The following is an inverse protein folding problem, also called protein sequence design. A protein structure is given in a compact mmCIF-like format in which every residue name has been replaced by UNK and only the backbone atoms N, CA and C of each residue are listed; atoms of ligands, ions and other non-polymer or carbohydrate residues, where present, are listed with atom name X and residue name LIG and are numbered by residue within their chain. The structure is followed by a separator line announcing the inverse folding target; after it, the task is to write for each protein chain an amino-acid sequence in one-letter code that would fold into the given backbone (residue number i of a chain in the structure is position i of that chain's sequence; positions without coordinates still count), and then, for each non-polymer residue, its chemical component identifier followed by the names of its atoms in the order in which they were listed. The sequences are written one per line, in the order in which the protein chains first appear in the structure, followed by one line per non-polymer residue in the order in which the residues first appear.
data_IF_138280729053
#
_entry.id   IF_138280729053
#
_cell.length_a   1.000
_cell.length_b   1.000
_cell.length_c   1.000
_cell.angle_alpha   90.00
_cell.angle_beta   90.00
_cell.angle_gamma   90.00
#
_symmetry.space_group_name_H-M   'P 1'
#
loop_
_entity.id
_entity.type
_entity.pdbx_description
1 polymer ?
#
# COMPACT_ATOMS: atom_id res chain seq x y z
N UNK A 1 -7.46 2.13 17.59
CA UNK A 1 -7.58 0.55 17.25
C UNK A 1 -6.22 0.09 18.53
N UNK A 2 -6.75 -1.22 18.50
CA UNK A 2 -6.23 -2.05 20.00
C UNK A 2 -5.13 -3.38 19.91
N UNK A 3 -4.35 -2.99 20.63
CA UNK A 3 -3.38 -4.47 21.03
C UNK A 3 -4.45 -5.90 20.58
N UNK A 4 -5.70 -6.01 21.12
CA UNK A 4 -6.15 -6.95 21.20
C UNK A 4 -6.54 -7.04 19.41
N UNK A 5 -7.20 -6.18 18.69
CA UNK A 5 -7.48 -6.15 17.33
C UNK A 5 -6.21 -6.76 16.37
N UNK A 6 -5.12 -6.14 16.38
CA UNK A 6 -3.86 -6.62 16.33
C UNK A 6 -3.91 -8.13 16.73
N UNK A 7 -4.21 -8.82 18.17
CA UNK A 7 -4.03 -10.14 18.02
C UNK A 7 -4.99 -10.96 17.01
N UNK A 8 -6.38 -10.24 17.02
CA UNK A 8 -7.22 -10.71 16.34
C UNK A 8 -7.00 -11.20 14.83
N UNK A 9 -6.38 -9.90 14.31
CA UNK A 9 -6.09 -9.85 12.78
C UNK A 9 -4.92 -11.34 12.41
N UNK A 10 -4.08 -11.24 13.12
CA UNK A 10 -3.27 -12.44 13.51
C UNK A 10 -3.67 -13.51 13.51
N UNK A 11 -4.64 -14.12 14.61
CA UNK A 11 -5.61 -15.30 14.03
C UNK A 11 -5.84 -15.36 13.24
N UNK A 12 -6.97 -14.01 12.49
CA UNK A 12 -8.16 -14.71 11.69
C UNK A 12 -6.98 -14.87 10.12
N UNK A 13 -5.78 -14.03 9.60
CA UNK A 13 -4.68 -14.36 8.76
C UNK A 13 -4.21 -15.70 8.97
N UNK A 14 -3.60 -16.39 9.89
CA UNK A 14 -3.34 -17.48 10.26
C UNK A 14 -4.52 -18.93 9.74
N UNK A 15 -5.61 -18.66 9.92
CA UNK A 15 -6.52 -19.18 9.22
C UNK A 15 -6.61 -19.57 7.94
N UNK A 16 -6.89 -18.18 7.41
CA UNK A 16 -6.57 -17.90 5.66
C UNK A 16 -6.22 -18.00 5.33
N UNK A 17 -4.77 -18.58 5.61
CA UNK A 17 -3.22 -19.43 5.05
C UNK A 17 -3.91 -20.78 4.57
N UNK A 18 -4.91 -21.28 5.13
CA UNK A 18 -5.16 -22.67 4.92
C UNK A 18 -5.86 -22.57 3.55
N UNK A 19 -6.23 -22.04 2.84
CA UNK A 19 -6.72 -21.54 1.69
C UNK A 19 -5.45 -21.24 0.74
N UNK A 20 -4.59 -21.23 1.13
CA UNK A 20 -3.17 -20.92 0.16
C UNK A 20 -3.47 -19.45 -0.84
N UNK A 21 -3.54 -18.56 -0.17
CA UNK A 21 -3.96 -17.40 -1.09
C UNK A 21 -2.50 -16.84 -1.73
N UNK A 22 -2.60 -16.86 -3.16
CA UNK A 22 -1.21 -16.14 -3.87
C UNK A 22 -0.66 -14.87 -3.16
N UNK A 23 -0.95 -14.40 -2.16
CA UNK A 23 -0.87 -12.85 -1.90
C UNK A 23 -1.76 -12.43 -0.41
N UNK A 24 -1.43 -11.54 0.46
CA UNK A 24 -2.26 -10.72 1.61
C UNK A 24 -2.14 -9.61 1.26
N UNK A 25 -3.05 -7.98 0.90
CA UNK A 25 -2.95 -6.80 1.08
C UNK A 25 -3.16 -6.22 1.68
N UNK A 26 -2.59 -5.51 2.01
CA UNK A 26 -2.30 -4.65 3.22
C UNK A 26 -2.80 -3.49 2.96
N UNK A 27 -3.62 -2.63 3.63
CA UNK A 27 -4.88 -0.89 2.97
C UNK A 27 -3.56 -0.44 3.88
N UNK A 28 -3.53 0.85 3.41
CA UNK A 28 -2.89 2.02 4.09
C UNK A 28 -3.65 2.33 5.03
N UNK A 29 -2.91 2.68 6.54
CA UNK A 29 -2.98 2.47 7.72
C UNK A 29 -3.76 1.27 8.55
N UNK A 30 -3.40 -0.06 7.72
CA UNK A 30 -3.34 -1.13 8.59
C UNK A 30 -2.48 -1.32 9.89
N UNK A 31 -3.07 -1.62 11.03
CA UNK A 31 -2.08 -2.18 12.21
C UNK A 31 -2.31 -0.76 13.21
N UNK A 32 -2.48 0.35 12.63
CA UNK A 32 -2.58 1.39 13.50
C UNK A 32 -2.89 3.30 13.07
N UNK A 33 -3.00 3.03 11.39
CA UNK A 33 -3.67 3.84 10.84
C UNK A 33 -2.53 5.25 10.53
N UNK A 34 -1.86 4.31 10.43
CA UNK A 34 -0.46 5.17 10.07
C UNK A 34 0.28 4.46 8.74
N UNK A 35 1.51 4.75 8.07
CA UNK A 35 2.28 3.60 7.31
C UNK A 35 3.11 2.78 7.82
N UNK A 36 3.08 3.32 8.91
CA UNK A 36 4.17 2.49 9.57
C UNK A 36 3.07 1.05 10.34
N UNK A 37 2.05 1.46 10.69
CA UNK A 37 1.38 -0.06 11.22
C UNK A 37 1.04 -0.78 9.75
N UNK A 38 1.09 0.02 8.38
CA UNK A 38 0.87 -0.90 7.41
C UNK A 38 2.08 -1.79 6.76
N UNK A 39 3.36 -1.11 7.16
CA UNK A 39 4.47 -1.72 6.78
C UNK A 39 5.05 -2.64 7.95
N UNK A 40 4.63 -2.67 9.31
CA UNK A 40 4.29 -3.70 10.23
C UNK A 40 3.64 -4.87 10.30
N UNK A 41 2.58 -4.67 9.88
CA UNK A 41 1.56 -5.92 9.42
C UNK A 41 2.04 -6.72 7.72
N UNK A 42 2.21 -5.59 6.56
CA UNK A 42 3.47 -6.33 5.96
C UNK A 42 4.65 -7.49 5.91
N UNK A 43 5.48 -6.80 6.98
CA UNK A 43 6.84 -7.16 7.38
C UNK A 43 6.55 -8.97 8.33
N UNK A 44 5.45 -8.86 8.66
CA UNK A 44 4.85 -9.65 9.56
C UNK A 44 4.24 -10.92 8.73
N UNK A 45 3.45 -10.61 7.63
CA UNK A 45 3.03 -11.42 6.97
C UNK A 45 4.45 -12.29 5.79
N UNK A 46 5.16 -11.13 5.07
CA UNK A 46 6.47 -11.87 4.78
C UNK A 46 7.20 -12.88 5.56
N UNK A 47 7.42 -12.46 6.65
CA UNK A 47 8.00 -13.01 7.87
C UNK A 47 7.64 -14.70 8.04
N UNK A 48 6.04 -14.81 8.10
CA UNK A 48 5.34 -16.15 7.77
C UNK A 48 5.46 -16.48 6.81
N UNK A 49 6.04 -16.03 5.80
CA UNK A 49 6.31 -16.97 4.55
C UNK A 49 4.92 -16.88 3.57
N UNK A 50 4.10 -15.96 3.40
CA UNK A 50 3.26 -15.54 2.59
C UNK A 50 3.52 -14.08 2.01
N UNK A 51 3.28 -14.11 0.69
CA UNK A 51 3.67 -13.01 -0.66
C UNK A 51 2.27 -11.80 0.17
N UNK A 52 2.67 -10.53 0.41
CA UNK A 52 2.27 -9.19 0.57
C UNK A 52 2.12 -8.33 -0.36
N UNK A 53 1.30 -7.82 -0.37
CA UNK A 53 1.09 -6.25 -1.34
C UNK A 53 0.78 -5.30 -0.46
N UNK A 54 1.35 -4.62 -0.93
CA UNK A 54 1.22 -3.15 0.73
C UNK A 54 0.53 -2.21 -0.55
N UNK A 55 -0.50 -1.57 0.02
CA UNK A 55 -1.46 -0.53 -0.22
C UNK A 55 -0.45 0.80 -0.37
N UNK A 56 0.22 1.50 -1.41
CA UNK A 56 1.14 2.93 -1.62
C UNK A 56 0.04 3.87 -2.24
N UNK A 57 -0.02 4.88 -1.25
CA UNK A 57 -0.81 5.82 -1.75
C UNK A 57 -0.10 7.17 -1.75
N UNK A 58 -0.64 8.01 -3.05
CA UNK A 58 0.57 9.77 -2.68
C UNK A 58 -0.27 10.64 -2.46
N UNK A 59 -1.24 10.85 -1.85
CA UNK A 59 -1.98 11.81 -1.83
C UNK A 59 -0.63 12.54 -0.59
N UNK A 60 -0.14 14.03 -0.28
CA UNK A 60 0.29 14.41 0.47
C UNK A 60 2.08 14.36 0.63
N UNK A 61 2.50 13.43 -0.39
CA UNK A 61 3.66 12.70 -0.83
C UNK A 61 4.80 13.57 -1.77
N UNK A 62 6.19 13.50 -1.44
CA UNK A 62 6.98 14.21 -2.00
C UNK A 62 7.81 12.81 -2.72
N UNK A 63 8.71 13.54 -4.26
CA UNK A 63 9.57 12.18 -4.56
C UNK A 63 10.35 11.65 -3.55
N UNK A 64 10.81 12.45 -2.28
CA UNK A 64 11.46 11.84 -1.56
C UNK A 64 11.60 11.22 -0.82
N UNK A 65 10.02 11.31 0.04
CA UNK A 65 9.52 10.55 0.72
C UNK A 65 8.70 9.48 0.00
N UNK A 66 8.50 9.09 -1.27
CA UNK A 66 8.33 8.01 -1.85
C UNK A 66 9.22 7.47 -2.26
N UNK A 67 10.37 7.48 -2.64
CA UNK A 67 11.94 7.45 -2.79
C UNK A 67 12.08 6.38 -1.29
N UNK A 68 12.47 7.10 0.20
CA UNK A 68 12.83 6.55 1.25
C UNK A 68 11.53 5.28 1.32
N UNK A 69 10.74 5.40 1.24
CA UNK A 69 9.57 4.41 1.26
C UNK A 69 9.73 3.01 0.18
N UNK A 70 9.88 3.50 -0.87
CA UNK A 70 10.53 2.44 -1.64
C UNK A 70 11.79 1.28 -1.67
N UNK A 71 12.72 2.09 -0.87
CA UNK A 71 13.90 1.43 -0.62
C UNK A 71 13.56 1.10 0.84
N UNK A 72 13.19 1.34 1.94
CA UNK A 72 12.21 0.59 2.67
C UNK A 72 11.35 -0.85 2.28
N UNK A 73 10.96 -0.37 1.75
CA UNK A 73 9.88 -1.62 1.07
C UNK A 73 10.68 -2.75 0.11
N UNK A 74 11.47 -2.57 -0.38
CA UNK A 74 12.54 -3.22 -0.95
C UNK A 74 13.48 -4.14 -0.62
N UNK A 75 14.34 -3.24 1.44
CA UNK A 75 14.46 -3.69 2.12
C UNK A 75 13.90 -5.01 2.60
N UNK A 76 12.75 -4.71 2.86
CA UNK A 76 12.34 -5.98 3.47
C UNK A 76 10.92 -6.66 2.59
N UNK A 77 11.80 -7.03 1.20
CA UNK A 77 11.76 -7.92 0.53
C UNK A 77 10.14 -7.79 0.11
N UNK A 78 9.78 -7.11 -0.09
CA UNK A 78 7.90 -6.64 -0.64
C UNK A 78 8.13 -6.08 -1.87
N UNK A 79 7.97 -7.38 -2.95
CA UNK A 79 8.00 -7.02 -4.74
C UNK A 79 6.63 -6.51 -4.92
N UNK A 80 5.53 -6.55 -4.89
CA UNK A 80 4.14 -6.31 -4.83
C UNK A 80 3.68 -5.02 -4.07
N UNK A 81 3.40 -4.01 -5.08
CA UNK A 81 2.57 -2.58 -4.63
C UNK A 81 1.41 -2.55 -5.36
N UNK A 82 0.52 -1.90 -4.46
CA UNK A 82 -1.30 -1.44 -5.28
C UNK A 82 -0.58 0.47 -5.22
N UNK A 83 -0.79 0.89 -6.00
CA UNK A 83 -0.07 1.74 -6.32
C UNK A 83 -2.09 2.73 -5.94
N UNK A 84 -2.24 3.74 -5.73
CA UNK A 84 -3.50 4.28 -5.05
C UNK A 84 -2.76 5.76 -5.37
N UNK A 85 -4.18 6.72 -5.37
CA UNK A 85 -3.64 8.12 -5.48
C UNK A 85 -4.41 7.91 -3.88
N UNK A 86 -4.76 7.54 -3.68
CA UNK A 86 -5.95 7.89 -2.02
C UNK A 86 -6.99 8.72 -2.23
N UNK A 87 -7.79 8.96 -1.23
CA UNK A 87 -8.53 9.67 -0.40
C UNK A 87 -8.04 11.49 -0.52
N UNK A 88 -8.62 12.62 -0.92
CA UNK A 88 -8.11 13.70 -0.73
C UNK A 88 -9.05 14.43 1.06
N UNK A 89 -8.54 14.46 1.98
CA UNK A 89 -8.91 14.88 3.36
C UNK A 89 -9.55 16.31 3.11
N UNK A 90 -11.01 16.13 3.84
CA UNK A 90 -11.45 17.61 3.70
C UNK A 90 -10.62 18.70 4.18
N UNK A 91 -10.00 20.11 3.72
CA UNK A 91 -9.50 20.85 3.77
C UNK A 91 -8.08 21.00 3.43
N UNK A 92 -7.16 19.79 2.95
CA UNK A 92 -5.90 19.47 2.49
C UNK A 92 -6.00 20.19 0.98
N UNK A 93 -4.94 20.88 1.37
CA UNK A 93 -4.70 22.17 0.04
C UNK A 93 -4.02 20.95 -1.25
N UNK A 94 -3.37 21.55 -2.21
CA UNK A 94 -3.00 20.92 -3.62
C UNK A 94 -1.37 20.28 -3.19
N UNK A 95 -1.24 20.28 -1.84
CA UNK A 95 0.10 19.71 -1.34
C UNK A 95 0.49 18.41 -1.57
N UNK A 96 1.62 18.71 -2.23
CA UNK A 96 2.23 17.00 -2.67
C UNK A 96 2.51 16.91 -3.96
N UNK A 97 3.42 16.16 -4.79
CA UNK A 97 4.18 16.10 -6.25
C UNK A 97 3.02 15.52 -7.31
N UNK A 98 2.31 14.43 -6.65
CA UNK A 98 1.60 13.64 -7.11
C UNK A 98 0.06 13.87 -7.08
N UNK A 99 -0.69 14.06 -8.76
CA UNK A 99 -1.84 13.89 -8.62
C UNK A 99 -3.40 13.25 -8.73
N UNK A 100 -1.99 11.90 -9.46
CA UNK A 100 -2.65 10.66 -9.78
C UNK A 100 -2.31 9.61 -9.40
N UNK A 101 -2.96 8.16 -9.45
CA UNK A 101 -1.98 7.24 -9.05
C UNK A 101 -1.14 7.06 -10.33
N UNK A 102 -0.94 7.18 -12.02
CA UNK A 102 -0.43 7.03 -12.67
C UNK A 102 0.97 8.02 -12.44
N UNK A 103 0.64 9.22 -11.77
CA UNK A 103 1.70 9.81 -11.39
C UNK A 103 2.80 8.74 -11.03
N UNK A 104 2.47 8.50 -9.56
CA UNK A 104 3.18 7.49 -8.54
C UNK A 104 3.62 6.29 -9.25
N UNK A 105 2.80 5.41 -10.52
CA UNK A 105 3.07 4.34 -11.20
C UNK A 105 4.34 4.31 -11.69
N UNK A 106 4.40 6.11 -12.31
CA UNK A 106 5.59 6.11 -13.60
C UNK A 106 6.88 6.81 -12.39
N UNK A 107 6.65 7.26 -11.29
CA UNK A 107 8.18 7.52 -10.79
C UNK A 107 8.02 6.35 -9.85
N UNK A 108 7.31 5.19 -9.54
CA UNK A 108 7.86 4.36 -9.35
C UNK A 108 8.62 3.08 -10.36
N UNK A 109 8.14 3.34 -11.48
CA UNK A 109 9.22 2.61 -12.40
C UNK A 109 10.46 4.02 -13.16
N UNK A 110 10.29 4.54 -12.86
CA UNK A 110 12.05 5.46 -12.68
C UNK A 110 12.60 5.09 -11.68
N UNK A 111 12.29 5.10 -10.32
CA UNK A 111 13.50 4.46 -10.11
C UNK A 111 13.31 3.10 -9.76
N UNK A 112 12.79 2.39 -9.95
CA UNK A 112 12.87 1.17 -9.71
C UNK A 112 12.86 -0.31 -10.75
N UNK A 113 12.61 0.30 -11.69
CA UNK A 113 12.50 -0.28 -13.04
C UNK A 113 11.54 -1.09 -12.80
N UNK A 114 11.56 -2.94 -12.70
CA UNK A 114 11.11 -3.81 -12.61
C UNK A 114 10.89 -4.26 -11.27
N UNK A 115 11.63 -4.04 -10.31
CA UNK A 115 12.13 -4.80 -8.73
C UNK A 115 10.37 -4.64 -8.15
N UNK A 116 9.53 -4.02 -8.76
CA UNK A 116 7.75 -4.10 -8.32
C UNK A 116 7.25 -4.47 -9.10
N UNK A 117 5.84 -5.56 -8.85
CA UNK A 117 4.75 -5.88 -9.19
C UNK A 117 3.90 -4.64 -9.62
N UNK A 118 3.14 -4.17 -9.90
CA UNK A 118 2.54 -2.62 -9.51
C UNK A 118 0.79 -3.17 -9.95
N UNK A 119 -0.14 -2.79 -9.03
CA UNK A 119 -1.45 -3.26 -9.93
C UNK A 119 -1.68 -1.74 -9.32
N UNK A 120 -3.18 -1.47 -9.92
CA UNK A 120 -3.93 -0.16 -9.65
C UNK A 120 -5.55 -0.20 -9.51
N UNK A 121 -6.27 0.57 -8.91
CA UNK A 121 -7.35 0.35 -8.57
C UNK A 121 -8.38 0.60 -10.31
N UNK A 122 -9.09 -0.02 -9.69
CA UNK A 122 -9.86 -0.39 -11.61
C UNK A 122 -11.52 0.33 -10.84
N UNK A 123 -12.29 1.55 -11.55
CA UNK A 123 -13.45 0.90 -11.16
C UNK A 123 -14.46 0.47 -12.04
N UNK A 124 -15.25 -0.38 -12.16
CA UNK A 124 -16.39 -1.02 -12.87
C UNK A 124 -17.32 0.18 -13.26
N UNK A 125 -18.34 0.89 -12.87
CA UNK A 125 -19.05 1.96 -13.31
C UNK A 125 -18.43 3.26 -13.68
N UNK A 126 -17.76 4.24 -12.17
CA UNK A 126 -17.48 5.26 -12.82
C UNK A 126 -16.79 5.58 -11.05
N UNK A 127 -15.59 6.19 -11.61
CA UNK A 127 -14.97 6.79 -10.12
C UNK A 127 -15.83 8.39 -10.13
N UNK A 128 -16.41 8.12 -8.28
CA UNK A 128 -17.58 9.44 -8.44
C UNK A 128 -16.84 10.85 -8.66
N UNK A 129 -15.28 11.19 -8.38
CA UNK A 129 -14.83 12.65 -9.05
C UNK A 129 -14.42 12.53 -10.74
N UNK A 130 -14.38 11.30 -11.42
CA UNK A 130 -14.42 11.56 -12.72
C UNK A 130 -15.71 12.19 -13.48
N UNK A 131 -15.23 13.20 -14.83
CA UNK A 131 -16.29 13.39 -15.41
C UNK A 131 -16.97 13.14 -16.44
N UNK A 132 -16.89 11.85 -16.50
CA UNK A 132 -17.85 10.60 -17.58
C UNK A 132 -17.44 9.75 -17.41
#
# INVERSE_FOLDING_TARGET
KTPEGAGKLRAVRRQLYERRPEFCSVTYGAGGSTQEGTFGTVREILAEGVQAACHFSCIGATRESVRAQLAQLRAMGVSRLVALRGDRPSGYGAGGEFHYASDLVAFIREETGRDFHIEVAAYPEVHPQARS
#
